data_IF_849357515535
#
_entry.id   IF_849357515535
#
_cell.length_a   1.000
_cell.length_b   1.000
_cell.length_c   1.000
_cell.angle_alpha   90.00
_cell.angle_beta   90.00
_cell.angle_gamma   90.00
#
_symmetry.space_group_name_H-M   'P 1'
#
loop_
_entity.id
_entity.type
_entity.pdbx_description
1 polymer ?
#
# COMPACT_ATOMS: atom_id res chain seq x y z
N UNK A 1 4.64 -33.74 18.88
CA UNK A 1 5.11 -32.79 20.63
C UNK A 1 4.36 -31.66 20.81
N UNK A 2 4.32 -31.16 21.90
CA UNK A 2 3.56 -29.99 22.05
C UNK A 2 4.59 -28.83 22.09
N UNK A 3 3.58 -28.00 21.67
CA UNK A 3 4.53 -26.75 21.05
C UNK A 3 4.61 -25.90 22.38
N UNK A 4 6.02 -25.77 22.77
CA UNK A 4 5.87 -24.88 23.58
C UNK A 4 6.10 -23.31 23.45
N UNK A 5 5.73 -22.78 24.36
CA UNK A 5 5.66 -21.07 24.35
C UNK A 5 6.79 -20.88 24.61
N UNK A 6 7.60 -19.90 23.37
CA UNK A 6 8.84 -19.28 23.27
C UNK A 6 8.73 -18.27 24.02
N UNK A 7 9.91 -17.76 25.31
CA UNK A 7 9.56 -16.74 26.16
C UNK A 7 10.99 -15.61 25.30
N UNK A 8 11.22 -14.49 25.44
CA UNK A 8 11.78 -13.62 24.68
C UNK A 8 13.25 -14.35 24.45
N UNK A 9 13.80 -15.01 25.25
CA UNK A 9 15.62 -15.24 25.71
C UNK A 9 15.48 -16.75 24.74
N UNK A 10 14.35 -17.59 24.57
CA UNK A 10 14.11 -18.34 23.88
C UNK A 10 13.64 -18.38 22.32
N UNK A 11 13.23 -17.24 21.81
CA UNK A 11 13.04 -16.50 21.20
C UNK A 11 14.44 -15.93 20.05
N UNK A 12 15.70 -15.13 20.89
CA UNK A 12 16.55 -14.94 20.88
C UNK A 12 17.21 -16.60 19.90
N UNK A 13 17.62 -17.26 20.93
CA UNK A 13 17.77 -19.05 20.75
C UNK A 13 17.59 -19.06 19.50
N UNK A 14 16.39 -19.24 19.55
CA UNK A 14 15.63 -19.61 17.84
C UNK A 14 16.14 -18.99 16.96
N UNK A 15 16.10 -17.61 16.82
CA UNK A 15 17.00 -16.77 15.54
C UNK A 15 18.42 -17.26 15.47
N UNK A 16 19.18 -17.58 16.54
CA UNK A 16 20.56 -17.68 16.51
C UNK A 16 20.51 -19.31 15.66
N UNK A 17 19.36 -19.86 16.44
CA UNK A 17 19.60 -21.40 15.55
C UNK A 17 19.16 -21.94 14.33
N UNK A 18 18.43 -20.57 13.38
CA UNK A 18 18.21 -20.07 12.19
C UNK A 18 19.44 -19.19 11.09
N UNK A 19 20.71 -19.20 12.26
CA UNK A 19 21.55 -18.63 11.56
C UNK A 19 21.22 -16.78 11.40
N UNK A 20 20.66 -16.19 12.31
CA UNK A 20 20.66 -15.04 12.57
C UNK A 20 21.45 -14.47 13.60
N UNK A 21 22.31 -13.53 13.13
CA UNK A 21 23.49 -12.95 13.42
C UNK A 21 22.81 -11.61 14.42
N UNK A 22 23.70 -11.62 15.52
CA UNK A 22 23.08 -9.77 16.53
C UNK A 22 24.18 -9.22 16.47
N UNK A 23 25.07 -8.67 15.40
CA UNK A 23 26.63 -8.40 15.03
C UNK A 23 26.61 -7.13 15.61
N UNK A 24 26.04 -6.27 14.90
CA UNK A 24 25.47 -4.89 14.56
C UNK A 24 24.24 -4.16 15.75
N UNK A 25 23.24 -5.14 16.42
CA UNK A 25 22.20 -5.13 17.34
C UNK A 25 22.68 -5.78 18.92
N UNK A 26 22.86 -5.66 19.96
CA UNK A 26 23.19 -6.45 20.70
C UNK A 26 22.12 -7.32 21.32
N UNK A 27 22.17 -8.64 21.66
CA UNK A 27 21.25 -9.35 22.47
C UNK A 27 19.95 -8.20 23.13
N UNK A 28 20.79 -7.86 24.09
CA UNK A 28 19.73 -7.26 25.28
C UNK A 28 18.60 -5.76 24.35
N UNK A 29 20.00 -5.22 23.16
CA UNK A 29 18.70 -4.12 22.90
C UNK A 29 17.64 -4.76 21.48
N UNK A 30 17.84 -6.02 21.37
CA UNK A 30 17.00 -6.98 20.44
C UNK A 30 16.32 -7.38 21.33
N UNK A 31 16.12 -7.94 22.42
CA UNK A 31 15.30 -8.32 23.30
C UNK A 31 14.21 -7.19 23.84
N UNK A 32 14.67 -6.09 24.17
CA UNK A 32 14.73 -4.26 24.50
C UNK A 32 13.30 -4.19 23.35
N UNK A 33 13.85 -4.50 21.92
CA UNK A 33 13.05 -4.12 20.84
C UNK A 33 11.89 -5.37 20.61
N UNK A 34 11.64 -6.22 20.77
CA UNK A 34 11.04 -7.66 20.89
C UNK A 34 9.61 -7.74 22.10
N UNK A 35 10.60 -6.98 23.31
CA UNK A 35 9.62 -6.75 24.21
C UNK A 35 8.85 -5.48 23.54
N UNK A 36 8.52 -4.41 23.20
CA UNK A 36 8.59 -3.11 23.35
C UNK A 36 7.75 -2.67 22.20
N UNK A 37 8.30 -3.16 21.14
CA UNK A 37 8.12 -2.65 19.67
C UNK A 37 7.17 -3.54 18.82
N UNK A 38 7.91 -4.52 19.00
CA UNK A 38 7.51 -5.80 17.41
C UNK A 38 7.22 -7.15 18.03
N UNK A 39 6.90 -8.20 17.79
CA UNK A 39 7.04 -9.47 18.21
C UNK A 39 7.40 -10.37 17.08
N UNK A 40 8.38 -11.57 17.91
CA UNK A 40 9.34 -12.48 17.05
C UNK A 40 8.47 -12.65 15.54
N UNK A 41 7.16 -13.28 15.92
CA UNK A 41 6.48 -13.88 14.21
C UNK A 41 6.75 -12.84 13.22
N UNK A 42 6.34 -11.58 13.89
CA UNK A 42 6.56 -10.25 12.88
C UNK A 42 7.60 -10.56 12.14
N UNK A 43 8.77 -10.28 12.84
CA UNK A 43 10.30 -10.13 12.44
C UNK A 43 10.46 -11.29 11.44
N UNK A 44 9.89 -12.51 11.62
CA UNK A 44 10.29 -13.56 10.94
C UNK A 44 9.49 -13.67 9.37
N UNK A 45 8.65 -12.59 9.06
CA UNK A 45 7.89 -12.75 8.07
C UNK A 45 9.14 -11.76 6.81
N UNK A 46 9.62 -11.19 7.62
CA UNK A 46 10.65 -10.00 6.61
C UNK A 46 11.79 -11.00 6.57
N UNK A 47 12.50 -12.10 7.11
CA UNK A 47 12.95 -12.88 7.00
C UNK A 47 13.26 -13.93 5.63
N UNK A 48 12.10 -13.89 4.73
CA UNK A 48 11.27 -14.61 3.60
C UNK A 48 12.18 -13.47 2.91
N UNK A 49 12.80 -12.45 2.57
CA UNK A 49 13.59 -11.74 1.68
C UNK A 49 14.82 -12.47 1.43
N UNK A 50 15.17 -12.88 2.40
CA UNK A 50 17.01 -13.40 2.78
C UNK A 50 17.36 -15.22 2.41
N UNK A 51 18.40 -15.83 1.23
CA UNK A 51 17.98 -17.03 1.45
C UNK A 51 18.20 -17.59 2.28
N UNK A 52 18.65 -19.02 1.91
CA UNK A 52 18.97 -19.86 2.82
C UNK A 52 19.85 -20.99 2.44
N UNK A 53 21.16 -21.46 3.45
CA UNK A 53 21.84 -22.67 3.06
C UNK A 53 20.67 -23.62 2.56
N UNK A 54 21.10 -24.26 1.29
CA UNK A 54 20.87 -25.58 0.73
C UNK A 54 21.07 -26.77 1.29
N UNK A 55 22.36 -26.94 1.47
CA UNK A 55 23.20 -27.82 1.58
C UNK A 55 23.97 -27.52 2.74
N UNK A 56 24.68 -28.56 3.25
CA UNK A 56 25.76 -28.44 4.15
C UNK A 56 25.36 -28.49 5.25
N UNK A 57 26.36 -28.41 6.25
CA UNK A 57 26.34 -28.31 8.09
C UNK A 57 25.13 -27.25 8.79
N UNK A 58 25.10 -26.13 7.73
CA UNK A 58 24.18 -25.04 7.99
C UNK A 58 23.08 -24.94 7.07
N UNK A 59 22.35 -25.93 6.59
CA UNK A 59 21.28 -26.20 5.87
C UNK A 59 19.88 -25.68 6.39
N UNK A 60 19.60 -24.52 5.88
CA UNK A 60 18.12 -24.42 6.76
C UNK A 60 18.55 -22.84 7.65
N UNK A 61 19.53 -22.55 7.31
CA UNK A 61 20.08 -21.11 8.05
C UNK A 61 19.93 -20.08 7.20
N UNK A 62 19.65 -18.76 7.73
CA UNK A 62 19.74 -17.56 6.70
C UNK A 62 21.11 -17.35 6.38
N UNK A 63 21.47 -16.74 5.40
CA UNK A 63 22.75 -16.30 4.94
C UNK A 63 22.34 -15.07 4.77
N UNK A 64 23.95 -14.60 5.49
CA UNK A 64 24.54 -12.93 5.98
C UNK A 64 23.28 -12.28 6.37
N UNK A 65 21.89 -12.51 7.43
CA UNK A 65 21.14 -11.70 7.94
C UNK A 65 21.55 -11.85 9.47
N UNK A 66 21.89 -10.41 9.69
CA UNK A 66 21.76 -10.09 11.02
C UNK A 66 20.13 -9.00 11.23
N UNK A 67 19.99 -9.58 12.80
CA UNK A 67 19.33 -8.49 13.37
C UNK A 67 18.94 -7.76 13.26
N UNK A 68 19.45 -6.48 13.00
CA UNK A 68 19.11 -5.13 12.66
C UNK A 68 18.92 -4.89 11.53
N UNK A 69 19.05 -5.89 10.29
CA UNK A 69 18.35 -5.83 8.80
C UNK A 69 16.84 -6.23 9.03
N UNK A 70 16.22 -7.19 9.86
CA UNK A 70 14.73 -7.36 10.08
C UNK A 70 14.17 -6.07 10.70
N UNK A 71 15.18 -6.11 11.78
CA UNK A 71 14.85 -4.47 12.90
C UNK A 71 14.53 -3.20 11.58
N UNK A 72 15.32 -2.94 10.41
CA UNK A 72 15.20 -2.19 9.79
C UNK A 72 14.01 -1.98 8.70
N UNK A 73 13.84 -3.61 8.25
CA UNK A 73 12.63 -3.84 7.34
C UNK A 73 11.27 -3.44 8.09
N UNK A 74 11.16 -3.59 9.31
CA UNK A 74 10.26 -3.34 10.40
C UNK A 74 9.32 -2.31 10.36
N UNK A 75 10.82 -1.25 10.85
CA UNK A 75 10.86 -0.09 10.98
C UNK A 75 10.14 0.72 9.50
N UNK A 76 10.94 0.56 8.36
CA UNK A 76 10.61 1.12 6.76
C UNK A 76 9.25 0.58 6.38
N UNK A 77 8.59 -0.79 6.83
CA UNK A 77 7.29 -1.20 6.86
C UNK A 77 6.19 -0.71 7.68
N UNK A 78 6.42 0.15 8.44
CA UNK A 78 5.86 1.05 9.34
C UNK A 78 5.64 2.54 8.87
N UNK A 79 6.79 2.82 8.52
CA UNK A 79 6.72 4.04 7.58
C UNK A 79 6.24 4.41 6.54
N UNK A 80 6.33 2.92 5.70
CA UNK A 80 5.80 3.21 4.18
C UNK A 80 4.08 2.65 4.80
N UNK A 81 3.36 1.92 5.39
CA UNK A 81 2.32 1.90 5.96
C UNK A 81 1.77 3.09 6.34
N UNK A 82 2.15 3.98 7.28
CA UNK A 82 1.85 5.21 7.85
C UNK A 82 1.01 6.67 6.76
N UNK A 83 2.01 6.20 5.24
CA UNK A 83 2.14 7.20 3.99
C UNK A 83 1.25 6.41 2.92
N UNK A 84 0.82 5.18 3.13
CA UNK A 84 0.15 4.50 2.25
C UNK A 84 -1.12 4.29 2.31
N UNK A 85 -1.61 4.64 3.64
CA UNK A 85 -2.85 4.83 4.18
C UNK A 85 -3.89 6.07 3.72
N UNK A 86 -3.30 7.21 4.10
CA UNK A 86 -4.24 8.15 3.05
C UNK A 86 -3.83 8.19 1.71
N UNK A 87 -3.31 7.53 1.05
CA UNK A 87 -3.22 7.36 -0.12
C UNK A 87 -4.89 6.66 -0.78
N UNK A 88 -4.27 5.65 -0.58
CA UNK A 88 -5.70 4.29 -0.48
C UNK A 88 -7.10 4.74 0.04
N UNK A 89 -7.25 5.32 1.22
CA UNK A 89 -8.40 6.28 1.78
C UNK A 89 -8.97 7.11 0.50
N UNK A 90 -7.81 7.68 0.17
CA UNK A 90 -8.16 8.86 -0.75
C UNK A 90 -9.17 8.40 -1.83
N UNK A 91 -8.49 7.20 -2.85
CA UNK A 91 -8.99 6.36 -3.60
C UNK A 91 -10.49 6.39 -3.32
N UNK A 92 -10.78 5.29 -1.87
CA UNK A 92 -12.04 4.95 -1.74
C UNK A 92 -12.97 6.06 -1.55
N UNK A 93 -12.20 7.46 -1.23
CA UNK A 93 -13.52 8.70 -0.79
C UNK A 93 -13.62 9.67 -2.47
N UNK A 94 -12.71 9.30 -3.31
CA UNK A 94 -12.63 9.81 -4.71
C UNK A 94 -13.30 8.76 -5.59
N UNK A 95 -13.64 7.47 -5.14
CA UNK A 95 -14.09 6.75 -6.35
C UNK A 95 -15.95 7.06 -6.18
N UNK A 96 -16.05 7.39 -4.89
CA UNK A 96 -17.34 7.60 -4.80
C UNK A 96 -17.53 8.81 -5.15
N UNK A 97 -16.69 9.84 -4.96
CA UNK A 97 -17.06 11.35 -5.03
C UNK A 97 -17.33 11.22 -6.92
N UNK A 98 -16.35 10.80 -7.57
CA UNK A 98 -16.70 10.10 -9.37
C UNK A 98 -18.36 9.31 -9.06
N UNK A 99 -18.19 8.70 -8.69
CA UNK A 99 -19.73 7.98 -9.09
C UNK A 99 -20.89 9.29 -8.72
N UNK A 100 -20.55 9.65 -8.06
CA UNK A 100 -22.50 10.65 -7.64
C UNK A 100 -22.48 11.85 -8.96
N UNK A 101 -21.23 12.15 -9.18
CA UNK A 101 -20.74 13.22 -10.12
C UNK A 101 -21.26 12.65 -11.05
N UNK A 102 -20.74 11.75 -11.74
CA UNK A 102 -21.15 10.44 -13.16
C UNK A 102 -22.68 10.11 -13.00
N UNK A 103 -23.40 9.95 -11.88
CA UNK A 103 -24.80 10.06 -11.36
C UNK A 103 -25.37 11.39 -11.77
N UNK A 104 -25.17 12.37 -11.14
CA UNK A 104 -25.56 13.42 -11.27
C UNK A 104 -25.55 14.15 -12.87
N UNK A 105 -25.22 13.87 -13.85
CA UNK A 105 -25.03 14.12 -15.31
C UNK A 105 -25.58 12.97 -16.17
N UNK A 106 -26.06 11.62 -15.33
CA UNK A 106 -26.19 10.81 -16.52
C UNK A 106 -27.91 10.64 -16.41
N UNK A 107 -28.76 11.14 -16.91
CA UNK A 107 -30.17 11.55 -17.06
C UNK A 107 -31.01 10.25 -17.21
N UNK A 108 -30.24 9.28 -17.53
CA UNK A 108 -31.07 7.95 -17.64
C UNK A 108 -31.32 7.29 -16.43
N UNK A 109 -30.28 7.94 -15.30
CA UNK A 109 -30.48 7.51 -13.94
C UNK A 109 -31.23 8.06 -12.70
N UNK A 110 -31.73 7.30 -12.28
CA UNK A 110 -32.62 8.50 -10.69
C UNK A 110 -31.90 7.84 -9.35
N UNK A 111 -30.85 7.20 -9.55
CA UNK A 111 -29.92 6.73 -8.48
C UNK A 111 -31.01 5.98 -7.73
N UNK A 112 -32.12 5.50 -7.53
CA UNK A 112 -32.74 4.26 -6.91
C UNK A 112 -32.75 3.11 -8.13
N UNK A 113 -32.57 3.24 -9.27
CA UNK A 113 -32.96 1.71 -10.11
C UNK A 113 -32.07 1.03 -10.26
N UNK A 114 -30.75 1.89 -10.07
CA UNK A 114 -29.38 1.06 -10.48
C UNK A 114 -29.20 0.33 -8.90
N UNK A 115 -29.50 0.50 -7.79
CA UNK A 115 -29.45 0.01 -6.23
C UNK A 115 -30.11 -1.25 -6.36
N UNK A 116 -31.36 -1.42 -6.82
CA UNK A 116 -32.69 -2.49 -6.94
C UNK A 116 -32.44 -2.97 -7.77
N UNK A 117 -31.42 -2.83 -9.11
CA UNK A 117 -31.49 -4.00 -10.52
C UNK A 117 -29.94 -4.95 -9.58
N UNK A 118 -29.01 -3.67 -9.15
CA UNK A 118 -28.21 -4.63 -8.62
C UNK A 118 -28.11 -5.78 -6.89
N UNK A 119 -29.32 -5.01 -6.52
CA UNK A 119 -29.96 -5.98 -5.66
C UNK A 119 -30.48 -7.26 -5.87
N UNK A 120 -31.11 -7.03 -7.07
CA UNK A 120 -31.57 -8.14 -7.61
C UNK A 120 -30.55 -9.06 -8.55
N UNK A 121 -29.28 -8.60 -9.14
CA UNK A 121 -28.54 -9.50 -9.74
C UNK A 121 -27.46 -10.17 -8.42
N UNK A 122 -27.12 -9.07 -7.43
CA UNK A 122 -26.85 -9.74 -6.49
C UNK A 122 -26.98 -9.50 -4.75
N UNK A 123 -27.53 -10.96 -4.94
CA UNK A 123 -29.10 -10.60 -3.56
C UNK A 123 -28.13 -10.95 -2.17
N UNK A 124 -27.00 -11.33 -2.68
CA UNK A 124 -25.95 -11.57 -1.21
C UNK A 124 -25.50 -10.30 -0.69
N UNK A 125 -25.41 -8.98 -1.13
CA UNK A 125 -25.09 -7.81 -0.92
C UNK A 125 -26.06 -6.86 0.19
N UNK A 126 -27.22 -6.94 -0.51
CA UNK A 126 -28.37 -6.79 0.41
C UNK A 126 -28.42 -7.22 1.78
N UNK A 127 -28.45 -8.30 1.77
CA UNK A 127 -28.29 -9.24 3.22
C UNK A 127 -26.76 -9.37 3.74
N UNK A 128 -26.03 -8.59 3.45
CA UNK A 128 -24.64 -8.34 3.58
C UNK A 128 -25.08 -7.25 4.60
N UNK A 129 -25.36 -5.97 3.41
CA UNK A 129 -25.54 -4.99 4.27
C UNK A 129 -26.52 -4.47 5.75
N UNK A 130 -27.77 -5.79 5.63
CA UNK A 130 -29.03 -5.74 7.01
C UNK A 130 -27.92 -6.10 7.77
N UNK A 131 -27.16 -7.82 7.29
CA UNK A 131 -26.43 -7.78 9.08
C UNK A 131 -25.61 -6.81 9.49
N UNK A 132 -24.90 -5.77 9.00
CA UNK A 132 -24.45 -4.72 9.71
C UNK A 132 -24.77 -4.25 10.48
N UNK A 133 -24.06 -4.44 11.96
CA UNK A 133 -24.48 -3.75 12.99
C UNK A 133 -23.25 -2.52 13.42
N UNK A 134 -22.71 -2.41 12.79
CA UNK A 134 -21.60 -1.17 13.07
C UNK A 134 -22.69 -0.01 13.83
N UNK A 135 -22.04 0.39 14.67
CA UNK A 135 -22.85 1.86 15.55
C UNK A 135 -23.02 3.19 14.21
N UNK A 136 -21.75 3.11 13.45
CA UNK A 136 -21.91 4.46 12.74
C UNK A 136 -22.94 4.05 11.58
N UNK A 137 -23.44 2.82 11.50
CA UNK A 137 -23.93 2.54 9.87
C UNK A 137 -25.27 2.00 9.90
N UNK A 138 -25.55 1.69 11.24
CA UNK A 138 -27.11 0.67 11.80
C UNK A 138 -28.12 1.79 11.39
N UNK A 139 -27.78 3.12 12.08
CA UNK A 139 -29.19 3.84 11.66
C UNK A 139 -29.22 4.52 10.48
N UNK A 140 -28.44 4.74 9.65
CA UNK A 140 -28.78 5.11 7.63
C UNK A 140 -29.26 3.49 7.58
N UNK A 141 -28.92 2.47 7.74
CA UNK A 141 -29.40 1.48 6.99
C UNK A 141 -30.82 1.16 7.14
N UNK A 142 -30.87 0.87 9.06
CA UNK A 142 -32.13 0.77 9.72
C UNK A 142 -33.29 1.98 8.64
N UNK A 143 -33.28 3.49 8.55
CA UNK A 143 -33.75 4.54 7.93
C UNK A 143 -33.87 3.96 6.42
N UNK A 144 -32.99 3.52 5.49
CA UNK A 144 -33.07 3.54 4.08
C UNK A 144 -33.29 2.39 3.41
N UNK A 145 -33.41 1.01 4.48
CA UNK A 145 -33.42 -0.31 4.15
C UNK A 145 -34.13 -0.68 2.47
N UNK A 146 -34.98 0.20 2.81
CA UNK A 146 -36.33 -0.75 1.85
C UNK A 146 -36.19 -0.01 0.40
N UNK A 147 -35.69 1.53 0.72
CA UNK A 147 -35.05 2.28 -0.75
C UNK A 147 -33.72 2.71 -0.22
N UNK A 148 -33.09 2.55 -0.80
CA UNK A 148 -31.47 2.49 -0.93
C UNK A 148 -31.36 2.98 -2.46
N UNK A 149 -30.72 5.10 -2.23
CA UNK A 149 -30.38 5.41 -3.25
C UNK A 149 -28.65 5.37 -3.52
N UNK A 150 -28.25 5.16 -4.30
CA UNK A 150 -26.45 5.63 -4.56
C UNK A 150 -25.90 6.08 -3.70
N UNK A 151 -26.51 7.46 -3.47
CA UNK A 151 -25.70 8.76 -2.50
C UNK A 151 -25.99 8.37 -0.54
N UNK A 152 -26.62 7.33 -0.47
CA UNK A 152 -26.57 6.81 0.77
C UNK A 152 -26.42 5.46 0.77
N UNK A 153 -26.44 4.33 0.55
CA UNK A 153 -25.93 3.19 -0.27
C UNK A 153 -24.45 3.43 -0.07
N UNK A 154 -23.99 4.29 -0.37
CA UNK A 154 -22.17 4.27 -0.85
C UNK A 154 -21.51 4.64 0.78
N UNK A 155 -22.34 4.95 1.60
CA UNK A 155 -21.96 5.36 2.92
C UNK A 155 -22.01 3.83 4.05
N UNK A 156 -22.57 3.28 3.23
CA UNK A 156 -22.59 1.78 4.25
C UNK A 156 -22.18 0.87 3.49
N UNK A 157 -21.50 0.87 2.15
CA UNK A 157 -21.18 -0.27 1.81
C UNK A 157 -19.46 -0.30 2.25
N UNK A 158 -19.10 -1.41 2.34
CA UNK A 158 -17.49 -2.00 2.37
C UNK A 158 -16.75 -1.28 0.88
N UNK A 159 -15.18 -1.36 1.02
CA UNK A 159 -14.37 -0.91 -0.16
C UNK A 159 -14.86 -1.93 -1.23
N UNK A 160 -14.98 -3.31 -0.78
CA UNK A 160 -15.40 -4.34 -2.02
C UNK A 160 -16.40 -4.68 -2.57
N UNK A 161 -17.63 -3.82 -1.92
CA UNK A 161 -19.13 -3.23 -2.32
C UNK A 161 -19.23 -2.33 -3.22
N UNK A 162 -18.55 -1.69 -2.75
CA UNK A 162 -18.31 -0.11 -3.62
C UNK A 162 -17.76 -0.43 -4.69
N UNK A 163 -16.52 -1.25 -5.13
CA UNK A 163 -15.91 -1.86 -5.98
C UNK A 163 -17.09 -2.51 -7.36
N UNK A 164 -18.09 -3.38 -6.55
CA UNK A 164 -19.54 -4.04 -6.96
C UNK A 164 -20.16 -2.86 -8.12
N UNK A 165 -20.11 -1.99 -7.45
CA UNK A 165 -21.45 -1.03 -7.73
C UNK A 165 -20.82 0.22 -8.98
N UNK A 166 -19.50 0.07 -8.31
CA UNK A 166 -18.39 0.86 -9.52
C UNK A 166 -18.82 0.46 -10.43
N UNK A 167 -18.35 -1.06 -10.80
CA UNK A 167 -18.47 -1.54 -11.81
C UNK A 167 -19.55 -1.85 -12.27
N UNK A 168 -20.68 -2.18 -11.47
CA UNK A 168 -22.11 -2.29 -12.31
C UNK A 168 -22.73 -1.23 -13.04
N UNK A 169 -22.38 -0.02 -12.03
CA UNK A 169 -22.64 1.74 -12.79
C UNK A 169 -21.84 1.90 -14.54
N UNK A 170 -20.62 1.72 -14.04
CA UNK A 170 -19.81 2.44 -15.35
C UNK A 170 -20.30 1.34 -16.84
N UNK A 171 -19.96 -0.14 -16.27
CA UNK A 171 -20.75 -0.85 -17.07
C UNK A 171 -21.84 -1.23 -17.92
N UNK A 172 -22.80 -0.65 -16.68
CA UNK A 172 -24.29 -0.68 -17.39
C UNK A 172 -24.49 0.82 -18.48
N UNK A 173 -24.06 1.50 -18.40
CA UNK A 173 -24.22 3.00 -18.84
C UNK A 173 -23.09 2.88 -20.02
N UNK A 174 -21.93 2.37 -20.10
CA UNK A 174 -20.92 2.05 -21.10
C UNK A 174 -19.79 3.31 -21.13
N UNK A 175 -19.65 4.06 -19.93
CA UNK A 175 -19.02 5.02 -19.08
C UNK A 175 -17.60 5.01 -19.28
N UNK A 176 -16.67 5.57 -19.78
CA UNK A 176 -15.21 5.24 -19.32
C UNK A 176 -14.71 5.58 -17.87
N UNK A 177 -13.91 4.77 -17.51
CA UNK A 177 -13.84 4.96 -16.22
C UNK A 177 -12.58 4.32 -16.05
N UNK A 178 -11.85 4.12 -14.53
CA UNK A 178 -10.73 3.37 -14.19
C UNK A 178 -10.96 1.51 -13.95
N UNK A 179 -10.24 1.16 -14.58
CA UNK A 179 -10.28 -0.46 -14.98
C UNK A 179 -10.77 -0.50 -13.50
N UNK A 180 -11.95 -1.47 -13.21
CA UNK A 180 -12.61 -2.00 -11.88
C UNK A 180 -11.42 -2.88 -10.77
N UNK A 181 -10.86 -3.68 -11.60
CA UNK A 181 -9.93 -4.60 -11.30
C UNK A 181 -8.81 -3.91 -10.66
N UNK A 182 -8.63 -2.86 -10.77
CA UNK A 182 -7.33 -2.39 -10.23
C UNK A 182 -7.72 -1.73 -9.01
N UNK A 183 -8.78 -1.13 -8.27
CA UNK A 183 -9.33 -1.32 -7.01
C UNK A 183 -8.81 -2.88 -6.30
N UNK A 184 -8.91 -3.54 -6.75
CA UNK A 184 -8.92 -4.63 -5.85
C UNK A 184 -7.40 -5.07 -5.07
N UNK A 185 -6.24 -4.40 -6.29
CA UNK A 185 -4.89 -4.30 -5.85
C UNK A 185 -4.59 -3.15 -4.69
N UNK A 186 -5.82 -1.13 -4.50
CA UNK A 186 -5.99 -0.85 -3.40
C UNK A 186 -6.43 -1.43 -2.52
N UNK A 187 -7.40 -2.10 -2.61
CA UNK A 187 -8.07 -2.95 -1.31
C UNK A 187 -6.93 -3.56 -1.02
N UNK A 188 -6.28 -4.54 -1.69
CA UNK A 188 -5.34 -5.86 -0.85
C UNK A 188 -4.34 -4.43 0.05
N UNK A 189 -3.90 -3.38 -0.38
CA UNK A 189 -2.88 -2.49 0.62
C UNK A 189 -3.58 -2.40 1.34
N UNK A 190 -4.76 -1.43 1.48
CA UNK A 190 -5.53 -1.00 2.15
C UNK A 190 -5.98 -1.72 3.69
N UNK A 191 -6.27 -3.02 3.37
CA UNK A 191 -6.69 -4.37 4.42
C UNK A 191 -5.62 -4.65 4.69
N UNK A 192 -4.04 -4.86 4.22
CA UNK A 192 -2.95 -5.03 5.09
C UNK A 192 -2.66 -4.18 6.08
N UNK A 193 -2.53 -2.86 5.53
CA UNK A 193 -2.67 -1.72 6.07
C UNK A 193 -3.57 -2.22 7.95
N UNK A 194 -4.93 -1.96 7.45
CA UNK A 194 -5.83 -1.86 8.52
C UNK A 194 -5.93 -3.26 9.45
N UNK A 195 -5.83 -4.21 8.77
CA UNK A 195 -4.89 -5.00 9.45
C UNK A 195 -3.43 -5.75 10.29
N UNK A 196 -2.91 -4.42 10.01
CA UNK A 196 -1.35 -3.96 10.46
C UNK A 196 -0.50 -5.16 10.00
N UNK A 197 -1.14 -5.85 8.72
CA UNK A 197 -0.13 -6.60 8.38
C UNK A 197 0.99 -6.37 7.27
N UNK A 198 2.55 -7.13 7.27
CA UNK A 198 3.42 -6.45 6.48
C UNK A 198 3.78 -6.26 5.37
N UNK A 199 3.82 -5.26 4.67
CA UNK A 199 3.48 -5.11 3.03
C UNK A 199 5.34 -5.66 2.35
N UNK A 200 6.15 -5.11 3.26
CA UNK A 200 7.17 -5.55 2.95
C UNK A 200 7.89 -7.21 3.31
N UNK A 201 6.76 -8.38 3.86
CA UNK A 201 7.15 -9.33 4.30
C UNK A 201 7.87 -10.01 3.42
N UNK A 202 7.35 -10.31 1.63
CA UNK A 202 8.50 -11.06 0.56
C UNK A 202 8.21 -9.93 -0.62
N UNK A 203 9.25 -10.10 -0.96
CA UNK A 203 9.61 -8.91 -2.18
C UNK A 203 10.01 -9.73 -3.21
N UNK A 204 9.98 -11.06 -2.88
CA UNK A 204 10.57 -12.26 -3.86
C UNK A 204 9.24 -12.03 -5.18
N UNK A 205 9.55 -12.48 -6.29
CA UNK A 205 8.77 -12.68 -7.56
C UNK A 205 8.15 -14.49 -7.60
N UNK A 206 6.93 -13.97 -7.76
CA UNK A 206 6.33 -15.52 -7.75
C UNK A 206 6.44 -15.78 -9.24
N UNK A 207 5.83 -16.91 -9.62
CA UNK A 207 5.91 -18.55 -11.22
C UNK A 207 5.72 -17.06 -12.02
N UNK A 208 5.99 -16.66 -13.20
CA UNK A 208 5.38 -15.98 -13.81
C UNK A 208 4.22 -17.02 -14.61
N UNK A 209 3.65 -17.88 -14.67
CA UNK A 209 2.40 -18.72 -14.67
C UNK A 209 1.68 -18.48 -13.64
N UNK A 210 1.73 -17.75 -12.50
CA UNK A 210 1.02 -17.56 -11.36
C UNK A 210 0.68 -15.80 -11.44
N UNK A 211 1.25 -15.40 -11.72
CA UNK A 211 1.37 -13.42 -12.10
C UNK A 211 0.61 -13.01 -12.79
N UNK A 212 -1.06 -12.51 -12.63
CA UNK A 212 -1.52 -12.02 -13.20
C UNK A 212 -1.16 -10.77 -13.67
N UNK A 213 -0.93 -10.03 -14.48
CA UNK A 213 -0.43 -8.66 -15.08
C UNK A 213 -1.24 -7.87 -16.19
N UNK A 214 -1.96 -7.17 -15.62
CA UNK A 214 -2.48 -6.07 -17.07
C UNK A 214 -1.71 -5.77 -17.52
N UNK A 215 -1.93 -5.91 -18.97
CA UNK A 215 -1.16 -5.08 -20.18
C UNK A 215 -0.95 -4.04 -20.11
N UNK A 216 -1.98 -3.11 -19.69
CA UNK A 216 -2.29 -1.32 -19.25
C UNK A 216 -0.77 -1.23 -17.83
N UNK A 217 -1.19 -1.70 -17.25
CA UNK A 217 0.05 -1.70 -15.91
C UNK A 217 1.37 -1.88 -16.41
N UNK A 218 1.81 -2.96 -17.24
CA UNK A 218 3.14 -3.44 -17.79
C UNK A 218 3.25 -1.94 -18.63
N UNK A 219 2.73 -1.71 -19.60
CA UNK A 219 2.79 -0.42 -20.22
C UNK A 219 3.20 0.75 -19.87
N UNK A 220 2.05 1.14 -19.08
CA UNK A 220 2.40 2.38 -17.99
C UNK A 220 4.09 2.36 -17.05
N UNK A 221 4.27 1.19 -16.55
CA UNK A 221 5.91 0.95 -15.93
C UNK A 221 6.35 1.21 -16.63
N UNK A 222 6.38 0.75 -18.37
CA UNK A 222 7.00 1.07 -19.37
C UNK A 222 7.70 2.05 -19.94
N UNK A 223 6.65 3.01 -19.58
CA UNK A 223 6.90 4.42 -19.36
C UNK A 223 7.64 5.23 -18.28
N UNK A 224 8.39 4.60 -17.08
CA UNK A 224 8.76 5.22 -16.15
C UNK A 224 10.22 5.22 -16.35
N UNK A 225 11.10 5.99 -16.23
CA UNK A 225 12.57 6.58 -16.77
C UNK A 225 13.23 5.32 -15.84
N UNK A 226 14.53 4.51 -16.34
CA UNK A 226 15.07 3.75 -15.43
C UNK A 226 14.53 1.90 -15.13
N UNK A 227 13.33 2.28 -15.61
CA UNK A 227 12.31 0.60 -15.75
C UNK A 227 12.58 -0.04 -16.55
N UNK A 228 13.69 -0.85 -16.69
CA UNK A 228 13.41 -1.59 -18.29
C UNK A 228 12.49 -2.70 -18.28
N UNK A 229 13.28 -3.71 -19.07
CA UNK A 229 11.77 -5.15 -19.56
C UNK A 229 12.27 -5.80 -18.42
N UNK A 230 13.85 -6.31 -18.17
CA UNK A 230 14.11 -7.35 -17.08
C UNK A 230 13.80 -7.19 -15.62
N UNK A 231 13.72 -5.58 -15.32
CA UNK A 231 13.53 -4.96 -14.15
C UNK A 231 11.50 -4.61 -14.01
N UNK A 232 11.15 -4.65 -14.89
CA UNK A 232 10.03 -4.66 -15.26
C UNK A 232 9.09 -6.18 -14.62
N UNK A 233 9.43 -6.81 -15.65
CA UNK A 233 8.95 -8.57 -15.37
C UNK A 233 9.28 -9.08 -14.33
N UNK A 234 10.09 -9.14 -13.68
CA UNK A 234 10.51 -9.24 -12.15
C UNK A 234 10.10 -8.76 -11.18
N UNK A 235 9.99 -7.32 -11.11
CA UNK A 235 9.44 -6.93 -9.84
C UNK A 235 7.40 -6.56 -9.97
N UNK A 236 6.89 -6.60 -10.90
CA UNK A 236 6.01 -6.63 -11.27
C UNK A 236 5.50 -8.17 -10.94
N UNK A 237 5.98 -9.43 -11.55
CA UNK A 237 5.83 -10.87 -10.24
C UNK A 237 5.60 -10.75 -8.82
N UNK A 238 6.15 -9.50 -8.48
CA UNK A 238 6.21 -9.09 -7.25
C UNK A 238 4.78 -8.91 -6.54
N UNK A 239 4.12 -9.31 -5.73
CA UNK A 239 2.67 -9.33 -5.53
C UNK A 239 2.50 -8.10 -4.87
N UNK A 240 3.04 -7.35 -4.11
CA UNK A 240 3.07 -6.54 -2.90
C UNK A 240 3.55 -5.40 -4.31
N UNK A 241 4.95 -5.18 -5.41
CA UNK A 241 5.05 -4.08 -5.48
C UNK A 241 4.31 -4.23 -7.30
N UNK A 242 3.23 -4.84 -7.60
CA UNK A 242 2.54 -4.96 -8.95
C UNK A 242 1.41 -4.22 -7.96
N UNK A 243 0.46 -4.60 -6.71
CA UNK A 243 -0.27 -3.79 -6.19
C UNK A 243 0.07 -2.34 -5.52
N UNK A 244 1.29 -1.83 -5.03
CA UNK A 244 1.64 -0.50 -5.27
C UNK A 244 2.04 0.27 -6.52
N UNK A 245 2.03 -0.45 -7.74
CA UNK A 245 2.08 0.53 -8.77
C UNK A 245 0.88 0.63 -9.14
N UNK A 246 -0.05 -0.40 -9.08
CA UNK A 246 -1.81 -0.04 -9.74
C UNK A 246 -2.25 0.22 -8.95
N UNK A 247 -2.04 1.12 -7.25
CA UNK A 247 -2.66 1.83 -6.30
C UNK A 247 -2.06 3.05 -6.78
N UNK A 248 -0.73 3.58 -7.14
CA UNK A 248 -0.66 4.81 -7.90
C UNK A 248 -1.18 5.08 -9.12
N UNK A 249 -1.21 4.59 -9.74
CA UNK A 249 -2.06 4.59 -10.93
C UNK A 249 -3.65 4.92 -10.75
N UNK A 250 -4.05 3.83 -10.13
CA UNK A 250 -5.12 4.34 -9.24
C UNK A 250 -5.65 5.55 -8.72
N UNK A 251 -4.73 5.85 -8.03
CA UNK A 251 -4.72 7.23 -7.08
C UNK A 251 -4.22 8.19 -8.12
N UNK A 252 -3.68 8.62 -9.09
CA UNK A 252 -3.34 9.48 -9.94
C UNK A 252 -4.42 9.63 -10.82
N UNK A 253 -5.38 8.53 -11.24
CA UNK A 253 -6.14 9.04 -11.66
C UNK A 253 -7.89 9.65 -11.39
N UNK A 254 -7.81 8.95 -10.55
CA UNK A 254 -8.95 9.04 -9.40
C UNK A 254 -9.41 10.21 -8.44
N UNK A 255 -8.28 10.61 -8.35
CA UNK A 255 -8.57 11.62 -6.89
C UNK A 255 -7.89 12.88 -7.51
N UNK A 256 -9.05 13.70 -7.59
CA UNK A 256 -9.32 15.17 -8.40
C UNK A 256 -9.03 15.93 -7.79
N UNK A 257 -8.12 15.92 -6.62
CA UNK A 257 -7.80 17.13 -6.03
C UNK A 257 -6.51 17.41 -6.36
N UNK A 258 -5.88 18.27 -6.69
CA UNK A 258 -4.31 18.22 -6.88
C UNK A 258 -3.46 18.63 -5.88
N UNK A 259 -4.49 19.46 -4.95
CA UNK A 259 -3.67 19.99 -3.49
C UNK A 259 -3.43 17.90 -2.67
N UNK A 260 -4.32 17.63 -2.34
CA UNK A 260 -4.20 16.23 -2.01
C UNK A 260 -3.08 15.66 -2.60
N UNK A 261 -3.39 15.54 -4.18
CA UNK A 261 -2.34 14.68 -4.66
C UNK A 261 -0.75 14.81 -4.42
N UNK A 262 -0.48 15.92 -4.22
CA UNK A 262 0.65 16.81 -4.54
C UNK A 262 1.13 16.31 -3.06
N UNK A 263 -0.17 16.20 -1.79
CA UNK A 263 0.78 16.44 -0.52
C UNK A 263 1.08 14.85 0.17
N UNK A 264 0.22 13.79 -0.40
CA UNK A 264 0.65 12.54 -0.19
C UNK A 264 1.59 11.81 -0.87
N UNK A 265 1.80 12.40 -1.84
CA UNK A 265 2.98 12.25 -3.26
C UNK A 265 4.05 12.51 -2.57
N UNK A 266 3.94 13.77 -2.00
CA UNK A 266 5.08 14.25 -1.24
C UNK A 266 5.88 13.29 -0.23
N UNK A 267 4.62 13.18 0.85
CA UNK A 267 5.07 12.09 1.64
C UNK A 267 5.46 10.95 1.72
N UNK A 268 5.04 10.22 0.76
CA UNK A 268 5.68 8.95 0.30
C UNK A 268 6.82 8.86 -0.55
N UNK A 269 7.51 10.18 -1.06
CA UNK A 269 8.67 9.90 -1.89
C UNK A 269 9.42 11.05 -0.52
N UNK A 270 9.26 10.94 0.13
CA UNK A 270 10.37 11.51 1.61
C UNK A 270 10.62 10.22 2.39
N UNK A 271 9.55 9.27 2.13
CA UNK A 271 9.64 7.74 3.08
C UNK A 271 10.40 6.77 1.96
N UNK A 272 10.20 6.69 0.86
CA UNK A 272 10.74 5.98 -0.12
C UNK A 272 12.42 6.03 -0.39
N UNK A 273 12.62 7.55 -0.98
CA UNK A 273 13.74 8.43 -1.05
C UNK A 273 14.59 8.30 0.09
N UNK A 274 14.20 8.92 1.60
CA UNK A 274 14.96 9.42 1.93
C UNK A 274 15.17 8.04 3.73
N UNK A 275 13.79 8.09 3.66
CA UNK A 275 13.99 7.11 5.05
C UNK A 275 14.35 5.52 4.56
N UNK A 276 14.39 4.87 3.21
CA UNK A 276 14.36 3.68 2.49
C UNK A 276 16.29 3.44 2.72
N UNK A 277 16.85 4.97 2.43
CA UNK A 277 18.58 4.96 1.49
C UNK A 277 19.02 5.14 3.24
N UNK A 278 18.45 5.27 4.26
CA UNK A 278 19.13 5.80 5.75
C UNK A 278 20.54 4.39 5.96
N UNK A 279 19.89 3.40 6.06
CA UNK A 279 20.47 2.04 6.04
C UNK A 279 20.42 1.31 5.11
N UNK A 280 20.67 1.62 4.23
CA UNK A 280 20.82 0.97 2.69
C UNK A 280 21.36 0.14 2.94
N UNK A 281 23.44 0.21 3.28
CA UNK A 281 24.12 -0.65 3.35
C UNK A 281 23.55 -2.35 4.33
N UNK A 282 22.50 -2.24 4.97
CA UNK A 282 21.84 -3.16 5.63
C UNK A 282 21.41 -4.43 4.42
N UNK A 283 21.26 -3.60 3.88
CA UNK A 283 20.99 -4.96 2.60
C UNK A 283 21.76 -4.30 1.22
N UNK A 284 22.80 -4.11 1.50
CA UNK A 284 24.09 -4.17 -0.23
C UNK A 284 24.08 -5.69 -0.14
N UNK A 285 24.04 -6.99 0.63
CA UNK A 285 24.28 -8.26 0.00
C UNK A 285 22.96 -8.51 -0.41
N UNK A 286 21.75 -8.32 -0.05
CA UNK A 286 20.68 -8.45 -0.33
C UNK A 286 19.95 -7.82 -1.85
N UNK A 287 19.96 -8.57 -2.97
CA UNK A 287 19.42 -7.68 -3.73
C UNK A 287 17.91 -7.99 -4.36
N UNK A 288 17.11 -8.99 -3.80
CA UNK A 288 15.62 -8.58 -3.54
C UNK A 288 15.19 -7.58 -2.76
N UNK A 289 15.85 -7.21 -1.56
CA UNK A 289 15.38 -6.06 -0.78
C UNK A 289 15.34 -4.60 -2.00
N UNK A 290 17.32 -4.35 -1.98
CA UNK A 290 17.99 -3.64 -2.64
C UNK A 290 17.36 -2.94 -4.07
N UNK A 291 16.53 -4.20 -5.14
CA UNK A 291 16.37 -3.80 -5.90
C UNK A 291 14.66 -3.33 -6.20
N UNK A 292 13.92 -4.17 -5.12
CA UNK A 292 12.54 -3.98 -4.71
C UNK A 292 12.61 -2.12 -4.73
N UNK A 293 13.85 -1.91 -3.74
CA UNK A 293 13.39 -0.35 -3.08
C UNK A 293 14.02 0.63 -4.66
N UNK A 294 15.29 0.20 -5.37
CA UNK A 294 15.16 0.81 -6.53
C UNK A 294 13.89 1.08 -7.12
N UNK A 295 13.43 0.11 -7.75
CA UNK A 295 11.88 -0.01 -8.32
C UNK A 295 10.89 1.23 -7.64
N UNK A 296 10.66 0.91 -6.50
CA UNK A 296 9.76 1.54 -5.53
C UNK A 296 10.28 3.12 -6.02
N UNK A 297 11.57 3.71 -5.60
CA UNK A 297 12.19 4.91 -6.26
C UNK A 297 11.45 5.18 -6.94
N UNK A 298 11.87 4.75 -7.91
CA UNK A 298 11.61 4.98 -9.71
C UNK A 298 10.22 5.42 -9.75
N UNK A 299 9.34 4.64 -9.40
CA UNK A 299 7.85 4.60 -9.60
C UNK A 299 7.30 5.77 -8.61
N UNK A 300 8.11 6.07 -7.56
CA UNK A 300 7.81 7.26 -7.01
C UNK A 300 8.08 8.18 -7.14
N UNK A 301 9.08 8.36 -8.12
CA UNK A 301 9.63 9.87 -8.45
C UNK A 301 9.25 10.01 -10.12
N UNK A 302 8.03 9.29 -10.69
CA UNK A 302 7.56 9.17 -11.40
C UNK A 302 6.38 10.53 -11.63
N UNK A 303 5.74 10.00 -10.69
CA UNK A 303 3.70 10.37 -10.10
C UNK A 303 3.88 12.30 -9.90
N UNK A 304 5.36 12.35 -9.26
CA UNK A 304 5.22 13.96 -8.83
C UNK A 304 5.73 15.15 -9.89
N UNK A 305 6.58 14.31 -10.84
CA UNK A 305 6.70 15.08 -12.30
C UNK A 305 5.80 14.74 -13.00
N UNK A 306 5.24 13.77 -12.81
CA UNK A 306 3.90 14.03 -14.12
C UNK A 306 2.81 14.72 -13.68
N UNK A 307 2.55 15.40 -12.02
CA UNK A 307 1.62 16.12 -11.44
C UNK A 307 1.80 17.26 -11.49
N UNK A 308 3.24 17.86 -11.66
CA UNK A 308 3.95 18.85 -11.29
C UNK A 308 4.30 19.84 -12.66
N UNK A 309 3.81 18.50 -14.13
CA UNK A 309 4.44 19.49 -15.10
C UNK A 309 4.11 20.89 -15.36
N UNK A 310 4.78 21.78 -15.87
CA UNK A 310 4.51 23.24 -15.91
C UNK A 310 5.06 24.07 -14.42
N UNK A 311 5.55 23.26 -13.21
CA UNK A 311 6.33 24.21 -12.05
C UNK A 311 7.68 23.60 -12.63
N UNK A 312 8.38 24.72 -12.13
CA UNK A 312 9.72 24.73 -12.31
C UNK A 312 10.23 23.82 -10.87
N UNK A 313 11.84 22.97 -11.83
CA UNK A 313 11.82 21.97 -11.02
C UNK A 313 12.63 22.47 -9.57
N UNK A 314 13.04 23.86 -9.38
CA UNK A 314 13.53 24.54 -8.42
C UNK A 314 12.44 24.01 -6.92
N UNK A 315 11.10 24.74 -7.53
CA UNK A 315 10.22 25.12 -6.41
C UNK A 315 9.72 23.84 -5.96
N UNK A 316 10.13 22.90 -6.75
CA UNK A 316 9.71 21.19 -6.28
C UNK A 316 11.04 20.78 -5.29
N UNK A 317 11.77 20.86 -6.03
CA UNK A 317 13.22 20.35 -5.07
C UNK A 317 12.95 21.14 -3.22
N UNK A 318 12.71 23.08 -3.79
CA UNK A 318 12.65 24.12 -2.36
C UNK A 318 10.95 23.45 -1.83
N UNK A 319 10.45 23.43 -2.29
CA UNK A 319 8.97 22.56 -1.40
C UNK A 319 9.48 21.58 -0.37
N UNK A 320 10.49 20.45 -0.80
CA UNK A 320 10.95 19.27 -0.38
C UNK A 320 11.87 20.14 0.67
N UNK A 321 12.76 20.64 -0.06
CA UNK A 321 14.05 20.97 0.60
C UNK A 321 13.92 21.63 2.11
N UNK A 322 12.70 22.54 1.86
CA UNK A 322 11.81 23.73 2.88
C UNK A 322 11.48 22.92 4.01
N UNK A 323 10.52 22.13 3.81
CA UNK A 323 10.12 20.97 4.54
C UNK A 323 11.58 20.46 5.42
N UNK A 324 12.70 20.72 5.05
CA UNK A 324 13.95 19.88 5.77
C UNK A 324 14.51 20.84 6.80
N UNK A 325 14.44 22.35 6.30
CA UNK A 325 15.38 23.09 6.98
C UNK A 325 14.09 24.06 8.51
N UNK A 326 12.90 23.67 8.34
CA UNK A 326 12.44 23.96 9.21
C UNK A 326 11.99 23.29 10.35
N UNK A 327 12.31 21.94 10.15
CA UNK A 327 12.45 20.80 11.37
C UNK A 327 13.85 21.35 12.21
N UNK A 328 14.86 21.43 11.26
CA UNK A 328 16.93 21.87 12.04
C UNK A 328 16.93 23.00 12.83
N UNK A 329 15.88 23.67 12.40
CA UNK A 329 15.92 25.62 12.89
C UNK A 329 14.87 25.89 13.54
N UNK A 330 14.82 25.33 14.82
CA UNK A 330 13.37 25.87 15.42
C UNK A 330 12.95 27.38 15.39
N UNK A 331 13.18 27.89 13.93
CA UNK A 331 12.50 29.19 14.11
C UNK A 331 10.73 29.05 13.52
N UNK A 332 10.06 29.83 14.24
CA UNK A 332 8.85 30.10 13.87
C UNK A 332 9.41 31.61 12.80
N UNK A 333 9.24 31.39 11.91
CA UNK A 333 8.58 32.56 11.35
C UNK A 333 7.60 32.91 10.29
N UNK A 334 6.54 33.29 10.08
CA UNK A 334 4.94 33.35 9.95
C UNK A 334 5.14 33.97 8.62
N UNK A 335 4.58 33.09 7.53
CA UNK A 335 3.93 32.95 6.15
C UNK A 335 2.76 33.13 6.10
N UNK A 336 2.61 34.73 6.37
CA UNK A 336 1.37 35.66 5.72
C UNK A 336 0.90 35.18 4.23
N UNK A 337 -0.13 34.75 4.10
CA UNK A 337 -0.48 34.40 3.44
C UNK A 337 -1.07 35.57 2.08
N UNK A 338 -0.56 35.74 0.81
CA UNK A 338 -1.63 35.95 -0.11
C UNK A 338 -2.15 35.99 -1.09
#
# INVERSE_FOLDING_TARGET
>A
MPREKFNIDGQIQQMKSKGITFEMIDEKKAKEFLANHTYYFRLKFYANNYDKYRKGDRMGEYIDLDFAYLKELSLLDVYLRRVMFPIVMDVEHFAKINLLASLQKNKREDGYSIVTELFKRQPWLAREIERQKAPYTAGLIKKYKDNFAVWNIIEVLTFTNLIVLYDFYYSKYDQKHVNPDYFYSVRNIRNSIAHNNCLLHDLRAVDDSQAEKSEEICRIVSEIPGIGVSMRSTKLSVPFLYDFVTTMEVFDKIVTSRKEKIKQLELLYLVVNNRFSRHIDYFASNDIVRTAFDFMNKVVSHYPSKNLAGMETEDILCRIFICRAGRQSGLTSQCQVG
#
